data_IF_888864669053
#
_entry.id   IF_888864669053
#
_cell.length_a   1.000
_cell.length_b   1.000
_cell.length_c   1.000
_cell.angle_alpha   90.00
_cell.angle_beta   90.00
_cell.angle_gamma   90.00
#
_symmetry.space_group_name_H-M   'P 1'
#
loop_
_entity.id
_entity.type
_entity.pdbx_description
1 polymer ?
#
# COMPACT_ATOMS: atom_id res chain seq x y z
N UNK A 1 9.37 20.30 -13.91
CA UNK A 1 8.26 20.33 -13.26
C UNK A 1 7.92 18.51 -12.90
N UNK A 2 8.44 18.27 -11.58
CA UNK A 2 7.49 17.06 -11.37
C UNK A 2 5.79 17.20 -11.04
N UNK A 3 5.34 16.19 -11.72
CA UNK A 3 3.95 15.82 -11.52
C UNK A 3 3.73 15.52 -10.28
N UNK A 4 3.02 16.01 -9.18
CA UNK A 4 2.57 15.01 -7.76
C UNK A 4 1.22 14.70 -8.58
N UNK A 5 1.14 12.97 -7.54
CA UNK A 5 0.20 11.90 -8.06
C UNK A 5 -0.16 11.48 -6.77
N UNK A 6 -1.37 11.57 -6.28
CA UNK A 6 -2.08 11.11 -4.86
C UNK A 6 -2.91 9.67 -5.42
N UNK A 7 -2.42 8.70 -4.67
CA UNK A 7 -3.25 7.43 -4.83
C UNK A 7 -3.95 6.84 -3.58
N UNK A 8 -4.82 6.66 -3.33
CA UNK A 8 -6.07 6.59 -2.43
C UNK A 8 -6.35 5.04 -2.46
N UNK A 9 -5.95 4.31 -1.49
CA UNK A 9 -6.16 2.70 -1.36
C UNK A 9 -5.04 2.23 -1.39
N UNK A 10 -4.78 1.78 -0.31
CA UNK A 10 -3.21 0.77 -0.51
C UNK A 10 -3.67 -0.92 -0.21
N UNK A 11 -4.30 -1.18 -1.34
CA UNK A 11 -4.74 -2.05 -1.81
C UNK A 11 -3.55 -2.67 -2.73
N UNK A 12 -3.14 -4.31 -2.75
CA UNK A 12 -2.48 -4.69 -4.22
C UNK A 12 -1.94 -3.74 -5.26
N UNK A 13 -3.37 -3.63 -6.01
CA UNK A 13 -3.47 -2.22 -7.00
C UNK A 13 -3.00 -1.22 -6.74
N UNK A 14 -3.40 -0.64 -5.54
CA UNK A 14 -3.21 0.74 -5.43
C UNK A 14 -1.23 1.05 -5.34
N UNK A 15 -1.00 0.13 -4.65
CA UNK A 15 0.96 -0.22 -4.01
C UNK A 15 1.65 -0.49 -5.68
N UNK A 16 0.88 -1.42 -6.40
CA UNK A 16 2.17 -1.50 -7.68
C UNK A 16 1.90 -0.59 -8.31
N UNK A 17 0.40 0.28 -8.39
CA UNK A 17 0.38 1.42 -9.27
C UNK A 17 1.81 2.25 -8.85
N UNK A 18 1.57 2.83 -6.99
CA UNK A 18 2.19 3.89 -6.43
C UNK A 18 4.01 3.15 -7.05
N UNK A 19 4.38 2.22 -6.88
CA UNK A 19 5.76 1.83 -7.18
C UNK A 19 6.24 2.25 -8.79
N UNK A 20 4.90 1.59 -9.58
CA UNK A 20 5.34 2.28 -10.94
C UNK A 20 5.80 3.79 -11.12
N UNK A 21 4.75 4.23 -10.44
CA UNK A 21 4.56 6.07 -10.62
C UNK A 21 6.03 6.53 -9.99
N UNK A 22 6.16 5.70 -8.63
CA UNK A 22 7.74 6.40 -8.39
C UNK A 22 8.72 6.02 -9.68
N UNK A 23 8.81 5.06 -9.90
CA UNK A 23 9.90 4.67 -11.02
C UNK A 23 10.16 5.32 -12.49
N UNK A 24 8.52 5.89 -12.33
CA UNK A 24 8.66 7.18 -13.74
C UNK A 24 9.23 8.40 -13.38
N UNK A 25 9.54 8.19 -12.01
CA UNK A 25 9.87 9.51 -11.61
C UNK A 25 8.90 10.89 -11.00
N UNK A 26 7.29 10.26 -10.43
CA UNK A 26 6.55 11.25 -10.29
C UNK A 26 6.82 11.10 -8.93
N UNK A 27 6.42 12.02 -8.14
CA UNK A 27 6.23 12.53 -7.04
C UNK A 27 4.65 11.59 -6.13
N UNK A 28 5.04 10.78 -5.27
CA UNK A 28 3.88 10.08 -5.70
C UNK A 28 3.52 10.22 -3.50
N UNK A 29 2.33 10.28 -3.36
CA UNK A 29 2.02 9.77 -1.67
C UNK A 29 0.76 8.94 -1.95
N UNK A 30 0.72 7.95 -1.23
CA UNK A 30 -0.26 6.94 -0.89
C UNK A 30 -1.09 7.10 0.22
N UNK A 31 -2.25 7.38 0.49
CA UNK A 31 -3.67 7.26 1.35
C UNK A 31 -4.04 6.05 1.55
N UNK A 32 -4.31 5.38 2.72
CA UNK A 32 -5.06 3.97 3.31
C UNK A 32 -6.13 4.54 4.71
N UNK A 33 -7.48 3.95 4.16
CA UNK A 33 -8.18 4.65 5.32
C UNK A 33 -8.19 3.90 6.52
N UNK A 34 -7.30 2.59 6.39
CA UNK A 34 -7.60 1.40 7.23
C UNK A 34 -6.07 1.67 8.13
N UNK A 35 -6.42 1.39 9.48
CA UNK A 35 -4.53 1.11 9.75
C UNK A 35 -3.70 0.06 9.39
N UNK A 36 -4.36 -0.24 8.45
CA UNK A 36 -3.09 -1.80 7.90
C UNK A 36 -3.52 -1.74 6.33
N UNK A 37 -2.26 -2.01 5.51
CA UNK A 37 -2.49 -1.33 4.29
C UNK A 37 -2.54 -3.51 3.74
N UNK A 38 -3.22 -3.67 2.25
CA UNK A 38 -3.69 -5.12 1.99
C UNK A 38 -5.16 -4.71 1.36
N UNK A 39 -5.94 -3.54 1.82
CA UNK A 39 -7.52 -3.76 0.87
C UNK A 39 -8.54 -4.63 1.66
N UNK A 40 -9.74 -4.79 1.16
CA UNK A 40 -10.80 -5.63 1.90
C UNK A 40 -10.25 -7.22 2.14
N UNK A 41 -9.32 -7.18 1.50
CA UNK A 41 -8.60 -8.68 2.41
C UNK A 41 -8.29 -8.76 3.76
N UNK A 42 -9.51 -9.53 4.19
CA UNK A 42 -9.39 -9.90 5.88
C UNK A 42 -9.10 -11.02 6.02
N UNK A 43 -8.22 -11.48 5.00
CA UNK A 43 -7.48 -12.62 5.46
C UNK A 43 -5.97 -11.82 6.45
N UNK A 44 -5.49 -10.90 5.01
CA UNK A 44 -4.00 -10.66 5.36
C UNK A 44 -4.26 -9.39 7.00
N UNK A 45 -5.39 -9.07 6.91
CA UNK A 45 -5.55 -7.93 8.54
C UNK A 45 -5.37 -8.87 9.64
N UNK A 46 -5.86 -10.33 9.81
CA UNK A 46 -6.44 -11.00 10.96
C UNK A 46 -4.73 -11.42 11.15
N UNK A 47 -4.12 -11.85 10.46
CA UNK A 47 -2.24 -12.02 10.70
C UNK A 47 -1.48 -11.14 10.99
N UNK A 48 -1.70 -10.22 10.76
CA UNK A 48 -1.41 -9.08 11.43
C UNK A 48 -1.56 -8.48 13.14
N UNK A 49 -3.16 -8.90 12.96
CA UNK A 49 -3.43 -7.94 14.38
C UNK A 49 -3.08 -9.37 15.83
N UNK A 50 -3.29 -10.37 15.17
CA UNK A 50 -3.26 -11.46 15.61
C UNK A 50 -1.92 -12.07 16.50
N UNK A 51 -0.71 -11.12 15.85
CA UNK A 51 0.72 -11.38 16.10
C UNK A 51 1.74 -12.83 15.51
N UNK A 52 0.68 -13.03 14.57
CA UNK A 52 1.49 -14.44 14.02
C UNK A 52 2.33 -13.89 12.36
N UNK A 53 2.64 -12.31 12.40
CA UNK A 53 3.54 -12.44 11.61
C UNK A 53 4.62 -12.80 11.82
N UNK A 54 5.05 -14.11 11.19
CA UNK A 54 6.37 -14.32 11.12
C UNK A 54 7.22 -13.63 9.90
N UNK A 55 7.90 -12.48 10.56
CA UNK A 55 8.88 -11.67 9.49
C UNK A 55 9.51 -13.06 8.76
N UNK A 56 9.22 -13.62 7.68
CA UNK A 56 10.06 -14.83 6.84
C UNK A 56 11.29 -13.63 6.32
N UNK A 57 12.47 -13.62 6.73
CA UNK A 57 13.74 -12.98 6.65
C UNK A 57 14.23 -13.12 4.90
#
# INVERSE_FOLDING_TARGET
MNKKVIVMGASAAGMASTIRLQQEGYEVELFEKDALPGGADSSLNKKITEGETQYVR
#
